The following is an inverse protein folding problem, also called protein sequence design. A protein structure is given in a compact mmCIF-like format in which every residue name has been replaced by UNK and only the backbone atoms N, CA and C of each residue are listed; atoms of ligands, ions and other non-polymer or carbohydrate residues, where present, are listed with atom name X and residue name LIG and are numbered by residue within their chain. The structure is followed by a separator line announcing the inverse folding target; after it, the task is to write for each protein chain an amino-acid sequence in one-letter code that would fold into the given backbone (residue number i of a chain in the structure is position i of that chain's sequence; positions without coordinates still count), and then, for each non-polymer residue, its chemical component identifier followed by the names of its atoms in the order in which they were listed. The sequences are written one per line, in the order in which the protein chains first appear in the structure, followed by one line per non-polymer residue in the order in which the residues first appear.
data_IF_451517844637
#
_entry.id   IF_451517844637
#
_cell.length_a   1.000
_cell.length_b   1.000
_cell.length_c   1.000
_cell.angle_alpha   90.00
_cell.angle_beta   90.00
_cell.angle_gamma   90.00
#
_symmetry.space_group_name_H-M   'P 1'
#
loop_
_entity.id
_entity.type
_entity.pdbx_description
1 polymer ?
#
# COMPACT_ATOMS: atom_id res chain seq x y z
N UNK A 1 -30.70 4.93 -39.16
CA UNK A 1 -30.31 3.85 -38.76
C UNK A 1 -28.32 3.63 -38.95
N UNK A 2 -27.29 3.17 -37.84
CA UNK A 2 -27.86 2.47 -36.69
C UNK A 2 -26.81 3.59 -35.69
N UNK A 3 -27.92 3.93 -34.77
CA UNK A 3 -27.23 4.13 -33.55
C UNK A 3 -27.79 2.95 -32.35
N UNK A 4 -27.17 2.54 -31.94
CA UNK A 4 -28.39 1.22 -30.52
C UNK A 4 -27.16 -0.09 -30.69
N UNK A 5 -25.94 0.49 -30.70
CA UNK A 5 -25.22 -1.30 -29.59
C UNK A 5 -23.90 -0.55 -29.09
N UNK A 6 -24.10 0.16 -27.88
CA UNK A 6 -22.43 0.06 -26.95
C UNK A 6 -22.88 0.49 -25.70
N UNK A 7 -24.04 0.20 -24.66
CA UNK A 7 -24.13 -0.03 -23.19
C UNK A 7 -23.93 -1.01 -22.93
N UNK A 8 -22.76 -1.52 -22.69
CA UNK A 8 -22.21 -2.71 -21.69
C UNK A 8 -20.74 -2.27 -21.37
N UNK A 9 -20.88 -2.74 -19.96
CA UNK A 9 -19.34 -2.74 -19.79
C UNK A 9 -18.62 -1.20 -19.10
N UNK A 10 -19.06 -0.12 -18.29
CA UNK A 10 -18.43 0.92 -17.74
C UNK A 10 -18.78 0.85 -16.61
N UNK A 11 -18.52 0.36 -15.26
CA UNK A 11 -18.86 0.43 -14.26
C UNK A 11 -17.98 -0.23 -12.66
N UNK A 12 -17.19 0.16 -12.98
CA UNK A 12 -16.65 0.48 -11.49
C UNK A 12 -15.06 1.05 -11.49
N UNK A 13 -14.60 1.99 -10.79
CA UNK A 13 -13.50 2.51 -10.16
C UNK A 13 -14.23 4.19 -10.33
N UNK A 14 -15.36 3.78 -9.39
CA UNK A 14 -15.75 5.15 -8.00
C UNK A 14 -14.65 4.76 -7.30
N UNK A 15 -14.07 6.08 -6.72
CA UNK A 15 -12.87 6.32 -5.86
C UNK A 15 -11.09 6.16 -6.32
N UNK A 16 -10.79 7.61 -7.00
CA UNK A 16 -9.43 7.42 -7.07
C UNK A 16 -9.66 8.98 -6.80
N UNK A 17 -9.29 9.41 -5.47
CA UNK A 17 -9.21 10.87 -4.75
C UNK A 17 -8.77 12.21 -6.00
N UNK A 18 -9.42 12.86 -5.81
CA UNK A 18 -8.49 14.43 -6.42
C UNK A 18 -6.73 14.72 -5.83
N UNK A 19 -6.49 14.39 -7.07
CA UNK A 19 -5.11 15.02 -6.61
C UNK A 19 -5.04 16.71 -7.79
N UNK A 20 -5.28 17.39 -6.85
CA UNK A 20 -5.41 18.97 -7.60
C UNK A 20 -4.01 19.35 -7.41
N UNK A 21 -3.62 19.99 -8.23
CA UNK A 21 -2.38 20.43 -8.72
C UNK A 21 -1.96 21.77 -7.97
N UNK A 22 -1.10 21.72 -6.82
CA UNK A 22 -1.30 22.41 -5.89
C UNK A 22 -0.04 23.84 -6.58
N UNK A 23 -0.59 24.72 -6.68
CA UNK A 23 0.00 25.99 -7.19
C UNK A 23 1.05 26.65 -6.51
N UNK A 24 2.55 26.39 -6.89
CA UNK A 24 3.51 27.71 -5.93
C UNK A 24 2.60 28.88 -5.87
N UNK A 25 2.60 29.65 -4.01
CA UNK A 25 2.87 30.63 -3.75
C UNK A 25 2.98 30.82 -2.66
N UNK A 26 4.00 31.43 -2.29
CA UNK A 26 4.26 32.26 -1.21
C UNK A 26 5.01 31.49 -0.06
N UNK A 27 6.02 31.98 0.44
CA UNK A 27 6.83 31.73 1.71
C UNK A 27 5.82 31.71 3.03
N UNK A 28 5.06 31.03 3.30
CA UNK A 28 4.29 30.94 4.77
C UNK A 28 4.82 30.35 5.46
N UNK A 29 5.14 30.86 6.81
CA UNK A 29 6.14 30.49 8.10
C UNK A 29 5.93 29.41 8.80
N UNK A 30 6.72 28.63 9.14
CA UNK A 30 6.64 26.97 9.60
C UNK A 30 6.00 27.11 10.98
N UNK A 31 4.64 27.45 10.38
CA UNK A 31 3.67 26.82 11.45
C UNK A 31 3.90 25.93 12.95
N UNK A 32 4.18 25.85 13.60
CA UNK A 32 3.84 24.43 14.50
C UNK A 32 2.81 23.40 14.18
N UNK A 33 3.66 22.31 13.37
CA UNK A 33 2.62 21.44 13.28
C UNK A 33 1.71 21.14 14.14
N UNK A 34 0.37 21.06 14.23
CA UNK A 34 -0.52 20.97 15.51
C UNK A 34 -0.38 19.22 15.91
N UNK A 35 0.10 19.20 16.84
CA UNK A 35 0.68 18.15 18.01
C UNK A 35 -0.37 17.37 18.12
N UNK A 36 -0.70 16.04 16.90
CA UNK A 36 -2.03 15.12 16.83
C UNK A 36 -2.04 14.42 17.73
N UNK A 37 -2.95 14.26 18.67
CA UNK A 37 -2.59 13.11 19.55
C UNK A 37 -3.07 12.13 19.13
N UNK A 38 -2.45 10.80 19.51
CA UNK A 38 -2.22 9.31 18.66
C UNK A 38 -3.59 8.78 19.36
N UNK A 39 -4.57 8.85 18.66
CA UNK A 39 -5.69 8.02 20.01
C UNK A 39 -5.19 6.42 19.56
N UNK A 40 -5.95 5.95 20.41
CA UNK A 40 -5.57 4.62 21.27
C UNK A 40 -6.28 3.77 20.60
N UNK A 41 -5.38 2.57 20.02
CA UNK A 41 -6.32 1.92 18.97
C UNK A 41 -7.49 1.04 19.51
N UNK A 42 -7.98 1.06 21.02
CA UNK A 42 -8.23 -0.31 21.95
C UNK A 42 -9.56 0.76 23.04
N UNK A 43 -10.64 0.63 23.16
CA UNK A 43 -11.52 1.02 24.46
C UNK A 43 -10.39 0.12 25.07
N UNK A 44 -10.58 0.96 26.54
CA UNK A 44 -10.23 -0.09 28.03
C UNK A 44 -10.59 0.55 28.77
N UNK A 45 -11.13 -0.48 30.01
CA UNK A 45 -11.67 0.17 31.12
C UNK A 45 -13.06 0.86 30.83
N UNK A 46 -12.55 2.21 31.48
CA UNK A 46 -14.33 2.95 31.49
C UNK A 46 -14.25 2.89 30.01
N UNK A 47 -13.66 3.20 28.99
CA UNK A 47 -14.15 3.48 27.84
C UNK A 47 -14.67 2.22 27.19
N UNK A 48 -14.98 1.54 27.94
CA UNK A 48 -16.17 0.27 27.08
C UNK A 48 -17.34 0.66 27.36
N UNK A 49 -18.24 0.92 26.21
CA UNK A 49 -19.81 1.63 26.50
C UNK A 49 -20.99 0.43 26.50
N UNK A 50 -20.43 -1.10 26.46
CA UNK A 50 -21.38 -2.14 26.09
C UNK A 50 -21.53 -2.53 27.27
N UNK A 51 -22.78 -2.52 27.46
CA UNK A 51 -23.30 -3.00 29.15
C UNK A 51 -22.71 -4.38 29.62
N UNK A 52 -23.07 -5.57 28.43
CA UNK A 52 -22.45 -7.19 28.31
C UNK A 52 -21.43 -7.61 27.19
N UNK A 53 -20.57 -7.74 28.26
CA UNK A 53 -19.12 -7.93 27.36
C UNK A 53 -18.78 -9.57 27.12
N UNK A 54 -18.41 -10.20 26.15
CA UNK A 54 -17.64 -11.79 26.42
C UNK A 54 -16.27 -11.08 26.97
N UNK A 55 -15.77 -11.67 27.84
CA UNK A 55 -14.41 -11.96 28.88
C UNK A 55 -14.09 -12.91 27.94
N UNK A 56 -12.68 -12.90 27.83
CA UNK A 56 -11.41 -13.52 27.52
C UNK A 56 -10.22 -13.24 28.31
N UNK A 57 -9.66 -14.65 29.05
CA UNK A 57 -8.08 -14.17 29.84
C UNK A 57 -7.41 -15.46 30.07
N UNK A 58 -6.26 -15.60 30.62
CA UNK A 58 -5.25 -16.39 30.59
C UNK A 58 -5.67 -17.64 32.16
N UNK A 59 -6.32 -16.55 32.76
CA UNK A 59 -6.92 -17.22 34.35
C UNK A 59 -8.07 -16.69 34.88
N UNK A 60 -8.59 -16.70 33.73
CA UNK A 60 -10.24 -16.49 33.98
C UNK A 60 -11.33 -17.44 32.80
N UNK A 61 -12.51 -18.33 33.00
CA UNK A 61 -13.13 -18.83 32.36
C UNK A 61 -14.08 -18.06 31.18
N UNK A 62 -13.66 -18.99 29.94
CA UNK A 62 -14.07 -17.53 28.91
C UNK A 62 -15.60 -17.42 28.94
N UNK A 63 -16.23 -16.75 29.19
CA UNK A 63 -17.64 -16.63 29.57
C UNK A 63 -18.43 -14.94 28.79
N UNK A 64 -19.87 -14.84 29.02
CA UNK A 64 -20.43 -13.90 28.87
C UNK A 64 -20.73 -13.38 30.42
N UNK A 65 -20.35 -12.28 30.32
CA UNK A 65 -20.55 -11.53 31.97
C UNK A 65 -20.83 -10.04 31.48
N UNK A 66 -21.45 -8.99 32.57
CA UNK A 66 -21.70 -8.01 32.78
C UNK A 66 -20.61 -7.04 32.95
N UNK A 67 -20.42 -6.02 32.10
CA UNK A 67 -19.32 -5.01 32.20
C UNK A 67 -18.69 -4.84 33.76
N UNK A 68 -19.78 -4.45 34.82
CA UNK A 68 -19.26 -4.39 35.90
C UNK A 68 -18.50 -5.45 36.39
N UNK A 69 -18.96 -6.85 36.24
CA UNK A 69 -17.92 -7.83 36.80
C UNK A 69 -17.13 -7.99 36.08
N UNK A 70 -16.61 -7.74 34.79
CA UNK A 70 -15.89 -8.13 34.14
C UNK A 70 -14.11 -6.69 34.63
N UNK A 71 -14.93 -5.99 34.91
CA UNK A 71 -14.02 -4.54 35.32
C UNK A 71 -13.30 -5.21 37.09
N UNK A 72 -14.15 -5.66 38.01
CA UNK A 72 -13.84 -6.28 38.83
C UNK A 72 -12.79 -7.27 38.64
N UNK A 73 -13.10 -8.27 37.97
CA UNK A 73 -12.06 -9.28 37.33
C UNK A 73 -10.68 -8.95 36.99
N UNK A 74 -10.86 -7.50 36.48
CA UNK A 74 -9.39 -7.27 35.75
C UNK A 74 -8.72 -6.67 36.96
N UNK A 75 -10.15 -5.44 37.67
CA UNK A 75 -9.33 -5.17 39.01
C UNK A 75 -8.48 -6.22 39.85
N UNK A 76 -9.51 -7.36 40.30
CA UNK A 76 -8.62 -8.35 40.97
C UNK A 76 -7.37 -8.67 40.99
N UNK A 77 -7.29 -9.16 39.63
CA UNK A 77 -5.99 -9.34 38.68
C UNK A 77 -4.90 -7.86 38.72
N UNK A 78 -5.46 -6.73 38.90
CA UNK A 78 -4.38 -5.58 38.62
C UNK A 78 -4.08 -5.52 36.87
N UNK A 79 -4.86 -5.87 36.52
CA UNK A 79 -4.83 -5.64 34.86
C UNK A 79 -5.78 -4.71 34.49
N UNK A 80 -5.72 -4.67 32.88
CA UNK A 80 -6.88 -3.77 32.20
C UNK A 80 -7.57 -4.64 31.30
N UNK A 81 -9.18 -4.01 31.33
CA UNK A 81 -9.81 -5.07 30.33
C UNK A 81 -10.25 -3.89 29.18
N UNK A 82 -9.77 -4.56 28.30
CA UNK A 82 -9.22 -4.26 26.71
C UNK A 82 -9.78 -4.55 25.94
N UNK A 83 -11.24 -3.65 25.14
CA UNK A 83 -11.99 -4.41 24.20
C UNK A 83 -11.23 -4.83 22.76
N UNK A 84 -11.06 -5.82 22.68
CA UNK A 84 -10.69 -6.52 21.49
C UNK A 84 -11.28 -5.93 20.01
N UNK A 85 -12.49 -6.51 19.99
CA UNK A 85 -13.32 -6.42 18.76
C UNK A 85 -14.84 -6.32 19.11
N UNK A 86 -14.99 -4.98 18.91
CA UNK A 86 -16.21 -3.79 19.06
C UNK A 86 -17.21 -4.88 17.93
N UNK A 87 -16.64 -5.12 16.89
CA UNK A 87 -18.12 -5.98 15.69
C UNK A 87 -18.35 -7.06 16.28
N UNK A 88 -18.81 -7.82 17.34
CA UNK A 88 -18.73 -8.75 17.63
C UNK A 88 -19.89 -8.61 18.82
N UNK A 89 -21.34 -9.41 18.65
CA UNK A 89 -22.63 -9.35 19.55
C UNK A 89 -22.49 -10.62 20.57
N UNK A 90 -22.13 -10.36 21.66
CA UNK A 90 -21.80 -9.60 22.60
C UNK A 90 -20.21 -8.86 22.04
N UNK A 91 -19.79 -7.78 21.94
CA UNK A 91 -18.31 -7.36 21.91
C UNK A 91 -17.22 -8.45 22.87
N UNK A 92 -16.21 -8.51 22.36
CA UNK A 92 -15.09 -9.07 22.84
C UNK A 92 -14.04 -8.66 23.65
N UNK A 93 -13.92 -8.39 25.16
CA UNK A 93 -13.10 -7.91 25.48
C UNK A 93 -12.04 -8.63 26.40
N UNK A 94 -10.45 -8.59 26.63
CA UNK A 94 -9.53 -9.08 27.04
C UNK A 94 -8.81 -8.93 28.46
N UNK A 95 -8.75 -9.39 29.03
CA UNK A 95 -8.26 -9.18 30.51
C UNK A 95 -6.34 -8.84 30.32
N UNK A 96 -6.18 -8.05 30.15
CA UNK A 96 -4.45 -8.21 29.89
C UNK A 96 -3.57 -7.18 30.18
N UNK A 97 -2.29 -6.65 30.48
CA UNK A 97 -2.10 -5.60 30.86
C UNK A 97 -1.62 -5.04 29.31
N UNK A 98 -2.25 -3.58 29.33
CA UNK A 98 -2.01 -2.75 28.13
C UNK A 98 -1.21 -2.20 27.46
N UNK A 99 -0.37 -1.93 28.39
CA UNK A 99 0.98 -1.31 27.46
C UNK A 99 1.80 -2.82 26.85
N UNK A 100 1.82 -3.54 28.06
CA UNK A 100 2.83 -5.30 27.32
C UNK A 100 1.77 -5.71 25.96
N UNK A 101 0.38 -5.81 25.99
CA UNK A 101 0.04 -5.85 24.77
C UNK A 101 0.38 -5.03 23.67
N UNK A 102 0.35 -3.63 24.12
CA UNK A 102 0.88 -2.59 22.95
C UNK A 102 2.04 -2.80 22.28
N UNK A 103 2.95 -3.16 23.33
CA UNK A 103 4.36 -3.29 22.96
C UNK A 103 4.16 -4.52 22.20
N UNK A 104 4.14 -5.59 22.31
CA UNK A 104 3.99 -7.16 21.91
C UNK A 104 3.19 -6.67 20.15
N UNK A 105 2.18 -6.11 20.49
CA UNK A 105 1.23 -5.75 18.88
C UNK A 105 2.33 -4.81 17.95
N UNK A 106 3.27 -3.85 18.46
CA UNK A 106 3.91 -3.40 17.90
C UNK A 106 5.53 -3.97 16.99
N UNK A 107 6.09 -5.13 18.21
CA UNK A 107 6.83 -5.60 18.13
C UNK A 107 6.70 -6.85 16.71
N UNK A 108 5.13 -6.99 16.67
CA UNK A 108 4.84 -8.04 15.71
C UNK A 108 4.72 -7.20 14.73
N UNK A 109 3.95 -6.36 14.62
CA UNK A 109 3.67 -5.43 13.43
C UNK A 109 5.32 -5.08 12.60
N UNK A 110 6.48 -4.72 13.74
CA UNK A 110 7.58 -4.27 13.06
C UNK A 110 7.85 -5.45 12.56
N UNK A 111 8.14 -7.09 13.33
CA UNK A 111 8.43 -7.60 12.52
C UNK A 111 8.00 -8.20 10.79
N UNK A 112 6.57 -8.46 10.97
CA UNK A 112 5.54 -8.55 10.16
C UNK A 112 6.75 -7.39 8.91
N UNK A 113 6.67 -6.20 8.92
CA UNK A 113 6.90 -5.10 8.06
C UNK A 113 7.95 -5.31 7.59
N UNK A 114 9.02 -6.40 8.71
CA UNK A 114 10.69 -6.35 8.41
C UNK A 114 10.19 -7.74 7.35
N UNK A 115 9.83 -8.68 7.51
CA UNK A 115 9.53 -9.74 7.09
C UNK A 115 8.73 -9.75 5.93
N UNK A 116 7.92 -8.75 5.27
CA UNK A 116 7.84 -8.47 4.25
C UNK A 116 8.63 -8.02 3.16
N UNK A 117 8.66 -8.76 2.06
CA UNK A 117 9.67 -8.13 1.63
C UNK A 117 9.59 -6.63 0.76
N UNK A 118 10.21 -5.36 0.89
CA UNK A 118 9.88 -4.42 0.04
C UNK A 118 9.89 -4.45 -1.43
N UNK A 119 8.65 -5.00 -2.38
CA UNK A 119 8.82 -4.76 -3.40
C UNK A 119 9.28 -3.41 -4.02
N UNK A 120 10.97 -3.38 -4.35
CA UNK A 120 11.48 -2.75 -4.98
C UNK A 120 10.95 -1.95 -5.87
N UNK A 121 10.69 -0.93 -6.90
CA UNK A 121 10.27 -0.44 -8.30
C UNK A 121 11.12 0.59 -8.38
N UNK A 122 12.17 -0.17 -9.32
CA UNK A 122 13.63 1.12 -10.19
C UNK A 122 12.80 1.78 -11.36
N UNK A 123 13.16 2.65 -11.60
CA UNK A 123 12.52 3.46 -12.84
C UNK A 123 13.89 3.68 -14.03
N UNK A 124 13.53 3.55 -15.01
CA UNK A 124 14.70 3.76 -15.89
C UNK A 124 13.42 4.42 -17.14
N UNK A 125 14.49 5.46 -17.97
CA UNK A 125 13.63 6.35 -18.62
C UNK A 125 14.42 6.19 -19.96
N UNK A 126 13.56 6.02 -21.18
CA UNK A 126 14.34 5.61 -22.20
C UNK A 126 14.05 6.92 -23.20
N UNK A 127 14.94 7.08 -24.35
CA UNK A 127 14.46 8.22 -25.23
C UNK A 127 13.56 7.62 -26.45
N UNK A 128 12.97 8.37 -27.52
CA UNK A 128 12.18 7.52 -28.42
C UNK A 128 13.46 7.78 -29.47
N UNK A 129 14.14 8.61 -29.46
CA UNK A 129 15.85 8.52 -30.23
C UNK A 129 17.06 8.07 -29.70
N UNK A 130 16.67 6.36 -28.89
CA UNK A 130 17.69 5.95 -28.16
C UNK A 130 19.33 5.67 -29.16
N UNK A 131 20.49 5.88 -28.59
CA UNK A 131 21.34 5.72 -29.30
C UNK A 131 21.92 3.77 -28.90
N UNK A 132 22.46 3.07 -29.15
CA UNK A 132 22.67 1.95 -28.93
C UNK A 132 23.34 1.45 -28.09
N UNK A 133 24.89 2.32 -27.79
CA UNK A 133 25.02 2.64 -26.80
C UNK A 133 24.65 2.99 -25.16
N UNK A 134 23.65 3.67 -25.34
CA UNK A 134 22.84 4.29 -24.23
C UNK A 134 21.83 2.97 -23.80
N UNK A 135 20.94 2.80 -25.15
CA UNK A 135 20.01 1.12 -24.81
C UNK A 135 21.08 0.32 -24.21
N UNK A 136 21.98 -0.24 -24.56
CA UNK A 136 22.71 -1.58 -23.86
C UNK A 136 23.12 -1.39 -22.52
N UNK A 137 23.76 0.29 -22.15
CA UNK A 137 23.76 0.31 -21.07
C UNK A 137 22.29 0.27 -19.94
N UNK A 138 21.25 0.64 -20.21
CA UNK A 138 20.47 0.68 -19.92
C UNK A 138 19.92 -0.40 -19.40
N UNK A 139 20.19 -1.45 -20.42
CA UNK A 139 19.53 -2.98 -20.50
C UNK A 139 20.19 -3.65 -19.66
N UNK A 140 21.95 -3.42 -19.33
CA UNK A 140 22.58 -4.24 -18.10
C UNK A 140 22.18 -3.54 -17.05
N UNK A 141 21.57 -2.18 -16.41
CA UNK A 141 21.07 -1.86 -15.24
C UNK A 141 19.77 -2.41 -15.20
N UNK A 142 18.83 -2.59 -15.97
CA UNK A 142 17.69 -3.42 -15.87
C UNK A 142 18.00 -4.70 -15.76
N UNK A 143 19.03 -5.80 -15.98
CA UNK A 143 18.90 -6.85 -15.89
C UNK A 143 19.58 -7.14 -14.40
N UNK A 144 20.49 -6.12 -14.06
CA UNK A 144 21.33 -5.95 -12.35
C UNK A 144 19.56 -5.45 -11.06
N UNK A 145 18.97 -4.90 -11.70
CA UNK A 145 17.56 -4.84 -11.00
C UNK A 145 16.58 -6.02 -10.80
N UNK A 146 16.35 -6.49 -12.17
CA UNK A 146 15.47 -7.79 -12.11
C UNK A 146 16.42 -9.01 -11.12
N UNK A 147 17.61 -9.02 -11.30
CA UNK A 147 18.49 -9.86 -10.51
C UNK A 147 18.38 -9.71 -9.04
N UNK A 148 18.40 -8.59 -8.44
CA UNK A 148 18.09 -8.15 -7.41
C UNK A 148 16.77 -8.37 -6.87
N UNK A 149 15.76 -8.72 -7.57
CA UNK A 149 14.24 -8.89 -7.47
C UNK A 149 13.35 -7.88 -7.24
N UNK A 150 14.15 -6.67 -7.53
CA UNK A 150 13.81 -5.58 -7.66
C UNK A 150 12.13 -5.61 -9.03
N UNK A 151 11.60 -4.53 -9.03
CA UNK A 151 10.74 -4.60 -10.19
C UNK A 151 11.26 -3.13 -11.57
N UNK A 152 11.08 -3.45 -12.41
CA UNK A 152 11.34 -2.22 -13.07
C UNK A 152 10.50 -1.67 -14.08
N UNK A 153 10.44 -0.60 -13.69
CA UNK A 153 9.12 0.29 -14.49
C UNK A 153 9.69 1.14 -15.56
N UNK A 154 9.69 1.07 -16.87
CA UNK A 154 10.35 1.46 -17.97
C UNK A 154 9.56 2.45 -18.49
N UNK A 155 9.90 4.11 -18.74
CA UNK A 155 9.17 4.67 -19.54
C UNK A 155 9.82 5.60 -20.41
N UNK A 156 9.09 5.83 -21.89
CA UNK A 156 9.84 6.47 -22.64
C UNK A 156 8.52 7.85 -22.46
N UNK A 157 9.69 8.72 -22.52
CA UNK A 157 9.47 9.93 -22.36
C UNK A 157 8.91 10.60 -23.53
N UNK A 158 7.71 11.41 -24.20
CA UNK A 158 7.78 12.55 -25.13
C UNK A 158 7.43 13.66 -24.70
N UNK A 159 8.56 14.24 -25.38
CA UNK A 159 9.24 16.01 -25.74
C UNK A 159 8.12 16.77 -26.44
N UNK A 160 7.00 16.98 -25.93
CA UNK A 160 5.93 18.00 -26.97
C UNK A 160 5.40 17.34 -28.17
N UNK A 161 5.78 17.18 -29.38
CA UNK A 161 4.64 16.72 -30.88
C UNK A 161 5.54 15.41 -31.05
N UNK A 162 6.18 14.98 -30.26
CA UNK A 162 6.68 13.62 -30.48
C UNK A 162 5.59 12.44 -29.90
N UNK A 163 4.52 13.04 -29.76
CA UNK A 163 3.62 11.70 -29.04
C UNK A 163 2.65 11.18 -30.32
N UNK A 164 3.24 11.87 -31.62
CA UNK A 164 2.86 11.28 -33.00
C UNK A 164 4.01 9.87 -33.55
N UNK A 165 5.02 10.09 -32.98
CA UNK A 165 6.00 8.86 -32.77
C UNK A 165 5.78 7.82 -31.75
N UNK A 166 4.12 7.74 -31.16
CA UNK A 166 4.31 6.42 -30.25
C UNK A 166 4.49 5.26 -30.44
N UNK A 167 4.45 4.65 -31.53
CA UNK A 167 4.86 3.85 -31.75
C UNK A 167 6.43 3.29 -32.53
N UNK A 168 6.80 4.38 -32.44
CA UNK A 168 8.61 4.42 -32.02
C UNK A 168 8.90 3.92 -30.50
N UNK A 169 8.13 5.13 -29.74
CA UNK A 169 8.41 4.63 -28.74
C UNK A 169 7.77 2.73 -28.05
N UNK A 170 6.93 2.34 -28.47
CA UNK A 170 6.18 1.03 -28.34
C UNK A 170 7.19 -0.09 -28.63
N UNK A 171 7.86 0.47 -29.91
CA UNK A 171 8.46 -0.40 -29.99
C UNK A 171 10.06 -1.16 -29.59
N UNK A 172 10.81 0.49 -29.31
CA UNK A 172 11.43 0.55 -28.38
C UNK A 172 11.71 0.03 -26.96
N UNK A 173 10.38 -0.25 -26.26
CA UNK A 173 9.85 -1.13 -25.47
C UNK A 173 9.44 -2.63 -25.65
N UNK A 174 9.02 -2.91 -26.48
CA UNK A 174 9.03 -4.09 -26.91
C UNK A 174 10.70 -4.54 -27.13
N UNK A 175 11.51 -3.83 -27.98
CA UNK A 175 12.64 -4.61 -28.29
C UNK A 175 13.68 -4.53 -26.99
N UNK A 176 13.46 -3.80 -25.82
CA UNK A 176 13.93 -3.81 -24.72
C UNK A 176 13.38 -4.81 -23.73
N UNK A 177 12.04 -5.47 -23.51
CA UNK A 177 11.01 -6.35 -23.28
C UNK A 177 11.87 -7.71 -23.40
N UNK A 178 11.72 -7.87 -25.08
CA UNK A 178 12.59 -9.01 -25.58
C UNK A 178 13.92 -9.45 -25.06
N UNK A 179 15.14 -8.28 -24.77
CA UNK A 179 16.17 -8.77 -24.47
C UNK A 179 16.37 -8.85 -23.04
N UNK A 180 15.21 -8.94 -22.24
CA UNK A 180 14.96 -8.83 -21.16
C UNK A 180 13.86 -10.52 -20.50
N UNK A 181 13.75 -10.98 -21.46
CA UNK A 181 12.73 -11.97 -21.46
C UNK A 181 12.97 -13.61 -20.89
N UNK A 182 14.56 -13.12 -20.36
CA UNK A 182 15.37 -13.98 -19.86
C UNK A 182 15.54 -13.68 -18.35
N UNK A 183 15.20 -12.79 -17.77
CA UNK A 183 15.62 -12.28 -16.46
C UNK A 183 14.27 -11.80 -15.72
N UNK A 184 13.12 -11.59 -16.38
CA UNK A 184 11.87 -11.26 -16.17
C UNK A 184 10.53 -11.38 -16.95
N UNK A 185 9.59 -10.80 -16.73
CA UNK A 185 8.16 -11.01 -16.84
C UNK A 185 7.33 -9.79 -17.25
N UNK A 186 7.21 -9.86 -18.74
CA UNK A 186 6.14 -7.92 -18.75
C UNK A 186 4.67 -8.64 -17.80
N UNK A 187 4.57 -7.86 -16.79
CA UNK A 187 3.57 -7.90 -15.91
C UNK A 187 2.56 -6.75 -16.31
N UNK A 188 3.00 -5.29 -16.89
CA UNK A 188 1.76 -4.70 -17.86
C UNK A 188 2.98 -4.57 -19.48
N UNK A 189 1.79 -4.39 -20.20
CA UNK A 189 2.29 -4.00 -21.57
C UNK A 189 2.65 -2.60 -21.64
N UNK A 190 3.29 -1.89 -22.56
CA UNK A 190 3.44 -0.48 -22.97
C UNK A 190 2.11 -0.09 -23.14
N UNK A 191 1.74 1.02 -22.04
CA UNK A 191 0.67 1.71 -22.42
C UNK A 191 0.93 3.07 -22.19
N UNK A 192 -0.10 3.97 -22.66
CA UNK A 192 0.40 5.05 -22.78
C UNK A 192 -0.18 6.10 -21.64
N UNK A 193 0.51 6.70 -20.73
CA UNK A 193 -0.21 7.53 -19.55
C UNK A 193 0.30 8.84 -20.32
N UNK A 194 -0.28 9.87 -20.11
CA UNK A 194 -0.38 11.05 -20.73
C UNK A 194 1.07 11.71 -21.45
N UNK A 195 1.88 11.63 -21.17
CA UNK A 195 3.27 12.17 -21.94
C UNK A 195 4.40 11.17 -22.15
N UNK A 196 4.13 10.21 -21.18
CA UNK A 196 4.97 8.91 -21.30
C UNK A 196 4.17 7.88 -21.96
N UNK A 197 5.07 6.95 -22.35
CA UNK A 197 4.53 5.12 -22.23
C UNK A 197 5.35 4.13 -21.54
N UNK A 198 4.75 3.69 -20.38
CA UNK A 198 5.20 2.91 -19.75
C UNK A 198 5.08 1.74 -19.73
N UNK A 199 6.16 0.95 -19.87
CA UNK A 199 6.23 -0.87 -19.13
C UNK A 199 6.58 -1.36 -17.99
N UNK A 200 5.86 -2.34 -17.40
CA UNK A 200 6.29 -2.98 -16.11
C UNK A 200 7.09 -4.37 -16.26
N UNK A 201 8.33 -4.66 -16.02
CA UNK A 201 8.61 -5.62 -15.97
C UNK A 201 8.79 -6.35 -14.61
N UNK A 202 8.39 -7.64 -14.07
CA UNK A 202 8.61 -7.95 -12.72
C UNK A 202 10.34 -8.95 -12.91
N UNK A 203 10.67 -9.31 -11.80
CA UNK A 203 11.61 -10.42 -11.81
C UNK A 203 10.90 -12.10 -11.85
N UNK A 204 11.71 -12.83 -12.76
CA UNK A 204 11.30 -13.74 -13.22
C UNK A 204 11.77 -14.90 -12.05
N UNK A 205 12.32 -14.40 -10.81
CA UNK A 205 12.80 -14.85 -9.59
C UNK A 205 12.01 -15.55 -8.59
#
# INVERSE_FOLDING_TARGET
MKWQNCLQINKVLTNIGDFTIAQFRGNKGRGRRPYVKKEDPNKINEFITAPVVRVVGENIETGIYQLRDALNMADEQELDLVEISPTANPPVCKIIDYKKFLFEQKKKQKEMKAKTAKIIVKEIRLGPNIDDHDFNFKLKHAINFLQDGAKVKVDVFFKGRSIVYKEKGEYVLLKFAQELEDYGKVEQLPRLEGKRMIMIISPKK
#
